data_IF_201968386999
#
_entry.id   IF_201968386999
#
_cell.length_a   1.000
_cell.length_b   1.000
_cell.length_c   1.000
_cell.angle_alpha   90.00
_cell.angle_beta   90.00
_cell.angle_gamma   90.00
#
_symmetry.space_group_name_H-M   'P 1'
#
loop_
_entity.id
_entity.type
_entity.pdbx_description
1 polymer ?
#
# COMPACT_ATOMS: atom_id res chain seq x y z
N UNK A 1 -40.63 18.86 -58.27
CA UNK A 1 -40.12 17.36 -57.23
C UNK A 1 -38.42 18.08 -56.69
N UNK A 2 -38.42 18.66 -55.84
CA UNK A 2 -36.66 18.92 -54.84
C UNK A 2 -36.73 19.33 -53.92
N UNK A 3 -37.14 18.39 -52.76
CA UNK A 3 -37.41 18.78 -51.40
C UNK A 3 -36.57 17.98 -50.85
N UNK A 4 -36.03 16.55 -51.19
CA UNK A 4 -35.42 15.37 -50.54
C UNK A 4 -34.07 15.54 -50.27
N UNK A 5 -32.88 16.42 -50.94
CA UNK A 5 -31.85 15.96 -50.79
C UNK A 5 -30.99 16.71 -49.71
N UNK A 6 -31.66 18.14 -49.36
CA UNK A 6 -31.58 18.79 -47.94
C UNK A 6 -31.64 18.63 -46.40
N UNK A 7 -32.70 17.41 -46.51
CA UNK A 7 -33.17 17.15 -45.54
C UNK A 7 -32.40 15.52 -44.92
N UNK A 8 -31.94 14.81 -46.11
CA UNK A 8 -30.97 13.86 -45.54
C UNK A 8 -30.04 14.24 -45.45
N UNK A 9 -29.00 15.26 -46.02
CA UNK A 9 -28.12 16.21 -45.23
C UNK A 9 -27.70 16.79 -44.12
N UNK A 10 -28.84 17.17 -43.85
CA UNK A 10 -29.25 17.59 -42.16
C UNK A 10 -28.86 16.73 -41.73
N UNK A 11 -30.18 15.69 -41.63
CA UNK A 11 -29.93 14.21 -40.41
C UNK A 11 -28.89 13.30 -40.54
N UNK A 12 -28.22 13.54 -41.73
CA UNK A 12 -26.94 13.14 -41.57
C UNK A 12 -25.58 13.61 -40.30
N UNK A 13 -25.78 15.55 -40.75
CA UNK A 13 -25.32 16.17 -40.12
C UNK A 13 -25.55 15.74 -38.62
N UNK A 14 -26.71 15.85 -38.32
CA UNK A 14 -27.44 15.43 -36.75
C UNK A 14 -27.13 14.17 -36.18
N UNK A 15 -26.74 12.76 -36.92
CA UNK A 15 -26.52 12.02 -36.32
C UNK A 15 -24.72 12.23 -36.15
N UNK A 16 -23.99 12.77 -36.77
CA UNK A 16 -22.34 13.23 -36.68
C UNK A 16 -22.09 13.35 -35.38
N UNK A 17 -23.05 14.66 -35.49
CA UNK A 17 -22.70 15.88 -34.49
C UNK A 17 -23.11 14.84 -32.80
N UNK A 18 -24.64 13.89 -32.80
CA UNK A 18 -24.60 13.60 -31.61
C UNK A 18 -23.52 12.41 -31.11
N UNK A 19 -23.29 11.57 -32.65
CA UNK A 19 -22.16 10.73 -32.05
C UNK A 19 -20.97 11.05 -31.81
N UNK A 20 -20.39 12.55 -31.96
CA UNK A 20 -19.20 13.00 -31.78
C UNK A 20 -19.51 13.16 -29.74
N UNK A 21 -20.09 13.62 -29.35
CA UNK A 21 -21.04 14.22 -28.35
C UNK A 21 -20.46 12.46 -27.47
N UNK A 22 -21.72 11.50 -28.16
CA UNK A 22 -21.52 10.18 -27.69
C UNK A 22 -19.89 9.70 -27.44
N UNK A 23 -18.61 9.60 -28.52
CA UNK A 23 -17.67 9.54 -28.09
C UNK A 23 -17.15 10.32 -27.01
N UNK A 24 -17.05 11.58 -26.61
CA UNK A 24 -16.68 12.22 -25.56
C UNK A 24 -16.74 11.82 -24.56
N UNK A 25 -18.11 11.33 -24.63
CA UNK A 25 -18.54 11.07 -23.25
C UNK A 25 -18.05 9.67 -22.95
N UNK A 26 -18.39 8.67 -23.67
CA UNK A 26 -17.57 7.20 -23.04
C UNK A 26 -16.07 7.54 -23.28
N UNK A 27 -15.13 8.07 -24.11
CA UNK A 27 -13.55 8.85 -23.90
C UNK A 27 -13.48 9.16 -22.07
N UNK A 28 -14.32 10.09 -21.78
CA UNK A 28 -14.09 10.92 -20.48
C UNK A 28 -14.64 9.74 -19.25
N UNK A 29 -15.60 8.82 -19.22
CA UNK A 29 -15.79 7.62 -18.80
C UNK A 29 -15.26 6.38 -19.15
N UNK A 30 -14.58 6.54 -19.90
CA UNK A 30 -13.32 5.55 -19.82
C UNK A 30 -12.18 5.98 -18.94
N UNK A 31 -12.00 6.82 -19.13
CA UNK A 31 -11.04 7.67 -18.13
C UNK A 31 -11.11 7.49 -16.65
N UNK A 32 -12.51 7.76 -16.62
CA UNK A 32 -12.55 7.99 -15.28
C UNK A 32 -13.00 6.33 -14.59
N UNK A 33 -13.11 5.70 -15.28
CA UNK A 33 -13.14 3.95 -14.86
C UNK A 33 -11.78 3.22 -14.52
N UNK A 34 -10.81 4.34 -15.63
CA UNK A 34 -9.17 3.59 -15.52
C UNK A 34 -8.83 4.34 -14.15
N UNK A 35 -9.43 5.20 -13.44
CA UNK A 35 -9.17 5.54 -12.52
C UNK A 35 -9.04 4.52 -11.43
N UNK A 36 -8.41 4.44 -10.73
CA UNK A 36 -8.63 3.02 -10.00
C UNK A 36 -9.60 3.81 -8.65
N UNK A 37 -10.29 2.81 -8.42
CA UNK A 37 -10.89 3.33 -7.40
C UNK A 37 -10.09 3.20 -6.18
N UNK A 38 -10.49 4.18 -5.79
CA UNK A 38 -10.05 4.33 -4.24
C UNK A 38 -10.53 3.73 -3.22
N UNK A 39 -10.57 2.32 -3.54
CA UNK A 39 -11.53 0.79 -2.78
C UNK A 39 -10.32 0.60 -1.82
N UNK A 40 -8.63 1.14 -1.56
CA UNK A 40 -7.75 0.99 -0.49
C UNK A 40 -8.82 0.94 0.98
N UNK A 41 -9.96 0.29 1.08
CA UNK A 41 -10.47 0.11 2.69
C UNK A 41 -9.39 0.39 3.42
N UNK A 42 -9.32 0.92 4.34
CA UNK A 42 -7.85 1.44 4.95
C UNK A 42 -8.31 0.24 6.19
N UNK A 43 -7.60 -0.56 5.94
CA UNK A 43 -7.62 -1.77 6.55
C UNK A 43 -6.79 -1.45 7.84
N UNK A 44 -7.23 -1.42 9.01
CA UNK A 44 -6.51 -1.28 10.30
C UNK A 44 -7.30 0.00 11.40
N UNK A 45 -8.09 0.73 11.60
CA UNK A 45 -8.56 1.75 12.39
C UNK A 45 -10.01 1.48 12.92
N UNK A 46 -9.76 1.04 14.28
CA UNK A 46 -11.24 1.26 15.03
C UNK A 46 -11.70 2.66 14.73
N UNK A 47 -12.97 2.77 14.46
CA UNK A 47 -13.39 4.38 14.09
C UNK A 47 -13.32 5.38 14.78
N UNK A 48 -12.55 5.16 16.42
CA UNK A 48 -12.25 6.03 17.22
C UNK A 48 -10.96 7.00 17.03
N UNK A 49 -10.43 6.29 16.25
CA UNK A 49 -8.66 6.80 15.95
C UNK A 49 -8.34 7.49 14.18
N UNK A 50 -9.53 8.09 13.87
CA UNK A 50 -9.67 8.39 12.73
C UNK A 50 -8.78 10.11 12.71
N UNK A 51 -8.83 10.67 13.80
CA UNK A 51 -8.95 12.28 14.65
C UNK A 51 -7.45 12.48 14.54
N UNK A 52 -6.47 12.10 13.10
CA UNK A 52 -4.90 12.06 13.33
C UNK A 52 -4.31 11.28 12.99
N UNK A 53 -4.77 10.43 12.02
CA UNK A 53 -3.71 9.25 11.53
C UNK A 53 -3.20 9.75 10.16
N UNK A 54 -2.13 9.80 10.17
CA UNK A 54 -1.28 10.25 8.61
C UNK A 54 -1.36 8.84 7.84
N UNK A 55 -1.66 9.03 6.40
CA UNK A 55 -1.42 8.12 5.40
C UNK A 55 -0.59 7.92 5.01
N UNK A 56 0.18 6.53 5.49
CA UNK A 56 1.42 6.00 5.05
C UNK A 56 1.44 5.24 3.96
N UNK A 57 2.38 5.35 2.83
CA UNK A 57 1.92 4.95 1.56
C UNK A 57 3.34 4.55 1.46
N UNK A 58 3.50 2.89 1.44
CA UNK A 58 4.71 2.13 1.44
C UNK A 58 4.70 1.22 -0.28
N UNK A 59 5.86 1.64 -1.02
CA UNK A 59 6.22 1.22 -2.52
C UNK A 59 7.42 0.27 -2.69
N UNK A 60 7.08 -0.93 -2.84
CA UNK A 60 8.18 -1.91 -3.64
C UNK A 60 8.42 -1.42 -4.77
N UNK A 61 10.40 -0.90 -4.85
CA UNK A 61 10.84 -0.56 -5.96
C UNK A 61 11.22 -2.07 -6.96
N UNK A 62 10.27 -2.45 -7.41
CA UNK A 62 10.20 -4.33 -8.17
C UNK A 62 11.49 -4.47 -9.14
N UNK A 63 11.59 -3.30 -10.13
CA UNK A 63 12.28 -2.79 -10.88
C UNK A 63 13.73 -2.70 -10.35
N UNK A 64 13.78 -2.57 -9.45
CA UNK A 64 15.03 -2.64 -9.06
C UNK A 64 15.67 -3.79 -8.13
N UNK A 65 15.09 -4.57 -8.24
CA UNK A 65 15.50 -6.01 -7.34
C UNK A 65 15.86 -7.22 -8.79
N UNK A 66 16.80 -7.10 -8.42
CA UNK A 66 17.68 -8.53 -9.53
C UNK A 66 17.44 -9.97 -10.15
N UNK A 67 15.65 -9.94 -9.05
CA UNK A 67 14.94 -11.12 -9.43
C UNK A 67 13.73 -10.95 -9.64
N UNK A 68 12.86 -11.67 -9.87
CA UNK A 68 11.22 -12.10 -10.29
C UNK A 68 10.76 -11.78 -8.81
N UNK A 69 10.17 -10.88 -8.54
CA UNK A 69 9.32 -11.03 -7.08
C UNK A 69 7.55 -11.40 -7.75
N UNK A 70 7.48 -12.97 -6.47
CA UNK A 70 5.77 -13.23 -6.83
C UNK A 70 4.94 -12.24 -7.02
N UNK A 71 3.68 -12.22 -8.31
CA UNK A 71 2.69 -11.17 -8.23
C UNK A 71 2.01 -11.24 -6.77
N UNK A 72 2.57 -12.22 -5.96
CA UNK A 72 1.83 -12.48 -4.62
C UNK A 72 1.91 -11.13 -3.99
N UNK A 73 1.01 -11.62 -2.90
CA UNK A 73 0.30 -10.25 -2.07
C UNK A 73 1.83 -10.40 -0.95
N UNK A 74 1.94 -9.18 -0.49
CA UNK A 74 3.59 -9.50 0.27
C UNK A 74 3.66 -8.60 1.14
N UNK A 75 3.14 -8.98 2.38
CA UNK A 75 2.68 -9.22 3.88
C UNK A 75 3.53 -7.57 4.73
N UNK A 76 2.92 -6.91 4.65
CA UNK A 76 3.94 -5.37 5.32
C UNK A 76 3.51 -5.27 6.80
N UNK A 77 4.08 -5.43 7.58
CA UNK A 77 3.57 -5.33 9.50
C UNK A 77 4.57 -4.27 10.14
N UNK A 78 3.66 -3.30 10.36
CA UNK A 78 4.39 -2.18 11.22
C UNK A 78 4.37 -2.30 12.82
N UNK A 79 4.98 -2.79 13.52
CA UNK A 79 5.02 -2.45 15.23
C UNK A 79 5.91 -0.77 15.57
N UNK A 80 5.27 -1.03 16.37
CA UNK A 80 5.14 0.45 17.57
C UNK A 80 6.64 0.31 17.94
N UNK A 81 7.16 -0.97 18.43
CA UNK A 81 8.75 -1.35 19.16
C UNK A 81 9.83 -1.84 18.06
N UNK A 82 10.76 -2.08 18.23
CA UNK A 82 11.43 -3.06 17.55
C UNK A 82 11.54 -4.17 18.05
N UNK A 83 10.62 -5.05 17.19
CA UNK A 83 10.50 -6.40 17.32
C UNK A 83 12.26 -7.07 17.69
N UNK A 84 12.90 -6.84 17.32
CA UNK A 84 14.44 -7.31 17.34
C UNK A 84 15.37 -7.13 18.89
N UNK A 85 14.80 -5.35 18.94
CA UNK A 85 15.88 -5.43 20.24
C UNK A 85 14.82 -5.56 21.39
N UNK A 86 13.39 -5.67 20.95
CA UNK A 86 12.40 -6.20 22.27
C UNK A 86 13.12 -8.01 22.22
N UNK A 87 13.39 -8.36 21.42
CA UNK A 87 13.71 -9.74 21.19
C UNK A 87 15.22 -10.42 22.28
N UNK A 88 15.78 -9.30 21.69
CA UNK A 88 17.11 -9.11 22.49
C UNK A 88 17.19 -8.76 24.27
N UNK A 89 16.32 -8.37 24.08
CA UNK A 89 16.49 -7.74 25.67
C UNK A 89 15.74 -8.52 26.49
N UNK A 90 14.49 -9.65 25.81
CA UNK A 90 13.47 -10.36 25.93
C UNK A 90 14.75 -11.67 26.66
N UNK A 91 15.55 -12.23 25.62
CA UNK A 91 16.93 -12.73 25.59
C UNK A 91 17.67 -12.28 27.07
N UNK A 92 18.15 -11.17 27.32
CA UNK A 92 19.30 -10.91 28.23
C UNK A 92 18.70 -11.06 29.47
N UNK A 93 17.52 -10.99 29.93
CA UNK A 93 16.85 -10.67 31.67
C UNK A 93 15.91 -12.45 31.48
N UNK A 94 16.24 -13.28 32.58
CA UNK A 94 15.97 -14.02 33.21
C UNK A 94 14.26 -13.59 33.64
N UNK A 95 13.48 -14.03 33.07
CA UNK A 95 12.08 -13.77 33.23
C UNK A 95 11.51 -15.08 33.80
N UNK A 96 10.91 -15.55 34.99
CA UNK A 96 9.81 -16.46 35.16
C UNK A 96 8.92 -17.03 34.38
N UNK A 97 8.99 -17.61 33.41
CA UNK A 97 7.66 -18.11 33.04
C UNK A 97 6.67 -17.09 31.71
N UNK A 98 7.36 -15.89 31.78
CA UNK A 98 6.72 -15.15 31.04
C UNK A 98 6.72 -14.99 29.58
N UNK A 99 6.20 -15.12 28.75
CA UNK A 99 6.22 -15.10 27.62
C UNK A 99 6.93 -14.09 26.52
N UNK A 100 7.29 -14.06 25.58
CA UNK A 100 7.91 -13.28 24.11
C UNK A 100 6.31 -12.25 24.07
N UNK A 101 5.27 -12.75 23.59
CA UNK A 101 4.62 -11.95 23.05
C UNK A 101 3.44 -11.17 24.22
N UNK A 102 4.11 -11.60 25.32
CA UNK A 102 3.08 -10.27 26.54
C UNK A 102 4.15 -9.41 27.32
N UNK A 103 5.24 -9.96 26.77
CA UNK A 103 6.09 -8.88 27.06
C UNK A 103 6.66 -7.93 25.68
N UNK A 104 5.95 -8.36 24.83
CA UNK A 104 6.07 -7.46 23.43
C UNK A 104 5.01 -6.42 23.54
N UNK A 105 3.75 -7.31 24.14
CA UNK A 105 2.41 -6.70 24.15
C UNK A 105 2.64 -5.42 24.95
N UNK A 106 3.03 -5.99 26.06
CA UNK A 106 3.62 -4.68 27.41
C UNK A 106 4.33 -3.14 26.60
N UNK A 107 5.59 -3.79 25.74
CA UNK A 107 5.97 -2.88 25.38
C UNK A 107 5.44 -1.75 24.04
N UNK A 108 4.13 -2.86 23.45
CA UNK A 108 3.66 -1.52 22.90
C UNK A 108 2.39 -1.05 23.47
N UNK A 109 1.97 -1.38 24.47
CA UNK A 109 1.21 -0.05 25.64
C UNK A 109 -0.12 -0.52 25.32
N UNK A 110 -0.77 0.32 24.28
CA UNK A 110 -2.31 0.81 23.67
C UNK A 110 -2.20 0.55 22.53
N UNK A 111 -0.77 0.73 21.33
CA UNK A 111 -0.43 0.35 20.43
C UNK A 111 -0.56 -0.90 19.69
N UNK A 112 -1.46 -1.45 18.42
CA UNK A 112 -1.05 -2.67 18.32
C UNK A 112 -0.40 -2.70 17.03
N UNK A 113 0.28 -3.33 16.44
CA UNK A 113 0.38 -3.95 15.21
C UNK A 113 -0.43 -3.52 14.22
N UNK A 114 0.12 -2.85 12.93
CA UNK A 114 -0.55 -2.96 11.57
C UNK A 114 -0.23 -3.86 10.74
N UNK A 115 -0.89 -4.70 9.96
CA UNK A 115 -0.84 -5.17 8.72
C UNK A 115 -1.75 -4.57 7.73
N UNK A 116 -0.57 -4.39 6.21
CA UNK A 116 -0.85 -4.12 5.08
C UNK A 116 -0.30 -4.97 4.40
N UNK A 117 -1.40 -5.01 3.02
CA UNK A 117 -0.66 -5.91 1.89
C UNK A 117 -0.53 -5.54 0.44
N UNK A 118 0.68 -5.66 0.05
CA UNK A 118 1.56 -4.76 -1.07
C UNK A 118 0.40 -5.77 -2.57
N UNK A 119 0.05 -4.74 -2.83
CA UNK A 119 -1.00 -5.00 -4.26
C UNK A 119 0.06 -5.34 -5.48
N UNK A 120 -0.50 -5.82 -6.53
CA UNK A 120 0.37 -6.23 -7.59
C UNK A 120 1.67 -5.18 -8.61
N UNK A 121 0.98 -4.00 -7.85
CA UNK A 121 1.88 -2.83 -8.52
C UNK A 121 3.17 -2.60 -7.54
N UNK A 122 3.40 -3.75 -6.31
CA UNK A 122 4.21 -3.55 -5.21
C UNK A 122 3.45 -2.35 -3.71
N UNK A 123 2.60 -1.73 -4.25
CA UNK A 123 2.36 -0.55 -3.41
C UNK A 123 0.92 -0.88 -2.14
N UNK A 124 1.44 -0.23 -1.25
CA UNK A 124 0.05 -0.09 -0.18
C UNK A 124 -0.28 0.94 0.23
N UNK A 125 -1.43 1.75 0.90
CA UNK A 125 -1.58 2.79 1.72
C UNK A 125 -2.04 2.14 2.93
N UNK A 126 -2.13 3.05 4.36
CA UNK A 126 -3.06 2.28 5.64
C UNK A 126 -2.50 3.71 6.69
N UNK A 127 -3.64 3.87 7.11
CA UNK A 127 -3.37 5.06 8.16
C UNK A 127 -3.01 4.68 9.31
N UNK A 128 -1.96 5.19 9.32
CA UNK A 128 -1.17 4.87 11.04
C UNK A 128 -1.05 6.15 11.65
N UNK A 129 -1.33 5.88 13.23
CA UNK A 129 -0.82 6.81 14.06
C UNK A 129 0.16 7.82 14.02
N UNK A 130 0.62 8.95 14.80
CA UNK A 130 1.88 9.37 14.31
C UNK A 130 2.52 9.28 15.29
N UNK A 131 4.17 9.22 14.86
CA UNK A 131 5.10 9.01 15.92
C UNK A 131 6.06 7.46 15.05
N UNK A 132 6.96 7.06 16.14
CA UNK A 132 7.81 6.04 15.60
C UNK A 132 7.31 4.54 15.39
N UNK A 133 7.70 4.04 14.18
CA UNK A 133 7.14 3.05 13.83
C UNK A 133 8.72 2.11 13.31
N UNK A 134 8.23 1.03 13.24
CA UNK A 134 8.87 -0.52 12.29
C UNK A 134 8.21 -1.13 11.57
N UNK A 135 8.90 -0.38 9.93
CA UNK A 135 8.26 -1.25 9.22
C UNK A 135 9.17 -3.14 9.30
N UNK A 136 8.55 -4.27 9.10
CA UNK A 136 8.62 -5.22 8.51
C UNK A 136 8.26 -5.63 7.30
N UNK A 137 9.07 -5.97 6.37
CA UNK A 137 8.20 -6.46 4.95
C UNK A 137 9.29 -7.39 4.58
N UNK A 138 8.64 -8.68 4.17
CA UNK A 138 9.75 -9.94 3.82
C UNK A 138 9.25 -10.38 2.21
N UNK A 139 9.75 -10.21 1.28
CA UNK A 139 9.55 -10.25 0.18
C UNK A 139 10.23 -12.07 -0.40
N UNK A 140 9.32 -13.00 -0.81
CA UNK A 140 9.36 -13.83 -0.32
C UNK A 140 9.74 -14.75 -2.12
N UNK A 141 11.04 -14.82 -2.53
CA UNK A 141 11.17 -15.43 -4.55
C UNK A 141 12.32 -16.53 -4.26
N UNK A 142 13.21 -16.05 -5.59
CA UNK A 142 14.36 -16.50 -5.58
C UNK A 142 15.16 -16.24 -4.31
N UNK A 143 15.27 -15.44 -3.48
CA UNK A 143 15.47 -14.80 -2.19
C UNK A 143 14.50 -14.30 -1.49
N UNK A 144 15.02 -14.37 -0.13
CA UNK A 144 14.38 -13.68 0.74
C UNK A 144 15.15 -12.36 0.90
N UNK A 145 13.84 -11.66 0.98
CA UNK A 145 14.95 -10.18 1.08
C UNK A 145 13.73 -9.38 2.67
N UNK A 146 14.29 -9.13 3.46
CA UNK A 146 13.38 -8.63 5.00
C UNK A 146 13.89 -7.33 5.47
N UNK A 147 13.05 -6.15 4.76
CA UNK A 147 12.74 -4.69 5.45
C UNK A 147 13.04 -5.05 6.67
N UNK A 148 13.53 -3.73 7.81
CA UNK A 148 13.26 -3.38 9.21
C UNK A 148 13.69 -2.07 9.16
N UNK A 149 12.76 -1.41 8.39
CA UNK A 149 13.27 0.19 8.51
C UNK A 149 12.58 1.13 10.05
N UNK A 150 13.13 1.76 10.52
CA UNK A 150 12.70 2.99 11.74
C UNK A 150 11.55 3.83 10.40
N UNK A 151 10.90 4.23 11.19
CA UNK A 151 10.26 5.66 10.52
C UNK A 151 8.98 6.08 11.36
N UNK A 152 9.63 7.39 10.85
CA UNK A 152 8.42 8.76 12.45
C UNK A 152 7.58 8.91 11.41
N UNK A 153 6.35 8.69 11.67
CA UNK A 153 5.13 8.92 11.13
C UNK A 153 4.55 10.42 11.35
N UNK A 154 4.52 11.17 10.53
CA UNK A 154 4.11 12.33 11.03
C UNK A 154 3.03 13.33 9.97
N UNK A 155 2.31 13.97 10.18
CA UNK A 155 2.00 15.03 9.02
C UNK A 155 0.61 14.27 8.38
N UNK A 156 -0.23 14.53 6.98
CA UNK A 156 -1.08 14.05 6.45
C UNK A 156 -0.73 13.03 5.67
N UNK A 157 0.34 13.06 4.71
CA UNK A 157 0.88 11.96 3.96
C UNK A 157 2.27 11.84 4.16
N UNK A 158 2.43 10.27 4.47
CA UNK A 158 4.09 10.43 3.95
C UNK A 158 4.33 8.85 3.31
N UNK A 159 5.19 8.70 2.12
CA UNK A 159 6.05 7.83 1.44
C UNK A 159 6.84 7.19 1.78
N UNK A 160 7.21 6.37 1.78
CA UNK A 160 8.55 5.30 2.28
C UNK A 160 8.85 4.06 1.09
N UNK A 161 9.72 4.05 0.67
CA UNK A 161 10.50 3.11 -0.29
C UNK A 161 11.18 1.60 -0.10
N UNK A 162 10.70 0.43 -0.15
CA UNK A 162 11.42 -0.33 0.19
C UNK A 162 12.49 -0.60 -1.17
N UNK A 163 13.14 -0.26 -0.97
CA UNK A 163 14.77 -0.65 -1.99
C UNK A 163 15.38 -1.39 -1.91
N UNK A 164 16.40 -2.32 -2.63
CA UNK A 164 17.45 -3.65 -2.40
C UNK A 164 18.22 -2.45 -1.32
N UNK A 165 18.78 -1.12 -1.42
CA UNK A 165 19.28 -0.75 -0.85
C UNK A 165 19.24 -0.31 0.29
N UNK A 166 18.26 -0.46 0.89
CA UNK A 166 17.39 -0.08 2.55
C UNK A 166 16.91 -1.54 2.97
N UNK A 167 17.47 -2.93 2.55
CA UNK A 167 16.95 -4.01 3.26
C UNK A 167 17.97 -4.48 3.99
N UNK A 168 17.91 -5.13 5.12
CA UNK A 168 18.13 -5.23 6.13
C UNK A 168 19.16 -6.91 6.29
N UNK A 169 17.87 -7.96 5.56
CA UNK A 169 18.72 -8.84 5.22
C UNK A 169 18.72 -9.47 3.67
N UNK A 170 19.49 -9.63 3.28
CA UNK A 170 19.43 -10.51 2.13
C UNK A 170 19.88 -11.92 1.92
N UNK A 171 18.93 -12.71 2.27
CA UNK A 171 19.14 -13.90 2.11
C UNK A 171 18.86 -14.90 0.97
N UNK A 172 19.58 -16.23 0.07
CA UNK A 172 19.72 -16.89 -0.97
C UNK A 172 19.24 -17.75 0.05
N UNK A 173 17.83 -18.17 -1.10
CA UNK A 173 17.21 -19.57 -0.51
C UNK A 173 18.07 -20.43 -1.67
N UNK A 174 18.55 -21.47 -1.16
CA UNK A 174 19.68 -23.02 -1.68
C UNK A 174 18.62 -23.87 -2.15
#
# INVERSE_FOLDING_TARGET
MSGTHNSARNLVAMLMRVALVAALVFAVWGIYRRLPHDDGAVLGLREDQHNGATVLRIRLRASELSFPVSAEKIPVQLYPISITAARSEYASEPRHGQRFEEFATRLMGDRQPLTAELDASGETALAVPPGKWWIHAAVNGTRELTWRLPVNVSGREMTVELTPKNVYTLAKKF
#
